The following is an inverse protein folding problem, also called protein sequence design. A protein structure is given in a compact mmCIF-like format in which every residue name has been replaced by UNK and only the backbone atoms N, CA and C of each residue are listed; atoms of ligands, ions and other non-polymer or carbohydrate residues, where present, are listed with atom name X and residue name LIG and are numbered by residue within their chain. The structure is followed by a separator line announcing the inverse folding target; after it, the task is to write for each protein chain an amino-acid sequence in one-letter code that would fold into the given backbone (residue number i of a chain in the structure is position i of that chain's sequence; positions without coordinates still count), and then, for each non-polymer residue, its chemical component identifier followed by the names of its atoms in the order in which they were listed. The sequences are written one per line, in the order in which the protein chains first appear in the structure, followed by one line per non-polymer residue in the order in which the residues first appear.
data_IF_971393598832
#
_entry.id   IF_971393598832
#
_cell.length_a   1.000
_cell.length_b   1.000
_cell.length_c   1.000
_cell.angle_alpha   90.00
_cell.angle_beta   90.00
_cell.angle_gamma   90.00
#
_symmetry.space_group_name_H-M   'P 1'
#
loop_
_entity.id
_entity.type
_entity.pdbx_description
1 polymer ?
#
# COMPACT_ATOMS: atom_id res chain seq x y z
N UNK A 1 15.34 -16.49 70.27
CA UNK A 1 13.88 -15.46 69.60
C UNK A 1 14.62 -15.32 68.02
N UNK A 2 14.37 -16.29 67.72
CA UNK A 2 14.33 -16.51 66.04
C UNK A 2 13.71 -15.77 65.32
N UNK A 3 13.60 -15.13 64.47
CA UNK A 3 13.24 -14.23 63.25
C UNK A 3 13.13 -15.29 62.53
N UNK A 4 12.07 -15.38 61.83
CA UNK A 4 12.15 -16.53 60.61
C UNK A 4 11.57 -15.39 59.12
N UNK A 5 12.87 -15.03 58.41
CA UNK A 5 12.56 -14.33 56.85
C UNK A 5 11.50 -15.18 55.76
N UNK A 6 10.58 -14.65 55.54
CA UNK A 6 9.48 -15.45 54.68
C UNK A 6 9.76 -14.80 52.79
N UNK A 7 10.56 -15.63 52.33
CA UNK A 7 10.55 -15.01 50.67
C UNK A 7 9.71 -15.87 49.95
N UNK A 8 9.25 -14.29 49.67
CA UNK A 8 8.16 -14.50 48.50
C UNK A 8 9.06 -14.49 47.52
N UNK A 9 8.12 -16.16 46.22
CA UNK A 9 8.84 -15.62 45.23
C UNK A 9 7.67 -15.50 44.55
N UNK A 10 7.24 -14.67 43.21
CA UNK A 10 6.13 -14.27 42.65
C UNK A 10 7.23 -14.85 41.11
N UNK A 11 5.82 -16.14 40.76
CA UNK A 11 6.11 -16.37 39.64
C UNK A 11 5.41 -15.42 38.50
N UNK A 12 5.88 -15.17 37.73
CA UNK A 12 5.08 -14.72 36.58
C UNK A 12 4.92 -15.42 35.25
N UNK A 13 3.70 -15.80 35.26
CA UNK A 13 3.33 -16.78 34.23
C UNK A 13 3.18 -15.57 33.09
N UNK A 14 3.69 -15.79 31.94
CA UNK A 14 3.62 -15.03 30.73
C UNK A 14 2.94 -16.05 29.84
N UNK A 15 1.78 -16.61 29.98
CA UNK A 15 0.46 -16.94 28.92
C UNK A 15 0.74 -16.31 27.43
N UNK A 16 2.14 -16.50 26.85
CA UNK A 16 1.87 -16.16 25.67
C UNK A 16 1.21 -17.16 24.10
N UNK A 17 -0.02 -16.24 24.31
CA UNK A 17 -1.18 -17.11 22.85
C UNK A 17 -0.97 -16.62 22.16
N UNK A 18 -0.06 -17.28 21.08
CA UNK A 18 0.32 -17.10 19.51
C UNK A 18 -1.19 -17.73 18.51
N UNK A 19 -1.99 -16.62 18.17
CA UNK A 19 -3.15 -16.54 17.53
C UNK A 19 -2.53 -16.54 15.97
N UNK A 20 -2.47 -17.67 15.34
CA UNK A 20 -2.64 -18.17 14.22
C UNK A 20 -3.65 -17.84 13.44
N UNK A 21 -4.24 -16.86 13.19
CA UNK A 21 -5.03 -16.26 12.39
C UNK A 21 -4.48 -16.60 10.57
N UNK A 22 -5.55 -17.60 10.03
CA UNK A 22 -4.95 -18.21 8.49
C UNK A 22 -6.10 -16.49 8.59
N UNK A 23 -5.09 -15.68 7.71
CA UNK A 23 -5.95 -14.52 7.03
C UNK A 23 -5.33 -14.07 6.04
N UNK A 24 -5.87 -13.85 4.84
CA UNK A 24 -5.63 -13.13 3.51
C UNK A 24 -4.66 -12.20 3.80
N UNK A 25 -3.47 -12.41 2.69
CA UNK A 25 -2.77 -12.00 1.97
C UNK A 25 -3.02 -10.19 1.30
N UNK A 26 -3.88 -9.66 1.77
CA UNK A 26 -3.90 -8.17 1.82
C UNK A 26 -3.29 -7.24 2.41
N UNK A 27 -2.18 -7.51 3.59
CA UNK A 27 -1.89 -6.61 4.24
C UNK A 27 -0.52 -5.97 3.49
N UNK A 28 -0.13 -6.42 2.65
CA UNK A 28 1.18 -6.09 1.89
C UNK A 28 1.19 -4.48 2.17
N UNK A 29 0.38 -4.29 1.82
CA UNK A 29 1.04 -2.40 1.85
C UNK A 29 0.30 -1.57 2.97
N UNK A 30 0.21 -2.30 4.15
CA UNK A 30 0.08 -1.17 5.52
C UNK A 30 1.22 -0.99 6.14
N UNK A 31 2.10 -0.06 5.69
CA UNK A 31 3.28 0.74 6.40
C UNK A 31 4.24 0.52 6.40
N UNK A 32 4.65 0.47 4.99
CA UNK A 32 5.97 1.38 5.20
C UNK A 32 6.60 2.61 5.76
N UNK A 33 7.31 3.29 7.03
CA UNK A 33 7.18 4.04 7.09
C UNK A 33 7.54 5.51 6.39
N UNK A 34 7.40 5.45 5.69
CA UNK A 34 7.26 6.60 4.29
C UNK A 34 6.03 6.63 3.35
N UNK A 35 5.64 5.54 4.02
CA UNK A 35 3.76 5.83 2.76
C UNK A 35 2.58 5.19 3.82
N UNK A 36 1.80 6.32 3.78
CA UNK A 36 0.12 5.73 4.19
C UNK A 36 -0.43 5.47 3.24
N UNK A 37 -0.85 4.46 3.09
CA UNK A 37 -1.69 4.46 2.11
C UNK A 37 -3.33 3.79 2.39
N UNK A 38 -3.93 4.12 2.72
CA UNK A 38 -5.88 3.66 2.93
C UNK A 38 -6.57 3.67 1.87
N UNK A 39 -7.29 2.27 1.50
CA UNK A 39 -8.55 1.80 1.04
C UNK A 39 -9.85 2.60 1.63
N UNK A 40 -10.24 3.50 0.92
CA UNK A 40 -11.00 4.32 1.28
C UNK A 40 -12.63 4.16 0.68
N UNK A 41 -12.38 3.05 -0.53
CA UNK A 41 -13.98 2.86 -1.36
C UNK A 41 -13.40 1.58 -1.84
N UNK A 42 -14.59 0.47 -2.18
CA UNK A 42 -14.34 -0.55 -2.63
C UNK A 42 -15.72 -0.68 -3.11
N UNK A 43 -15.85 -0.94 -4.61
CA UNK A 43 -17.32 -1.45 -5.10
C UNK A 43 -17.00 -2.45 -6.64
N UNK A 44 -17.81 -3.06 -6.36
CA UNK A 44 -18.35 -4.42 -7.60
C UNK A 44 -18.70 -3.07 -8.41
N UNK A 45 -18.29 -3.80 -10.01
CA UNK A 45 -18.26 -3.21 -10.90
C UNK A 45 -19.94 -3.62 -11.72
N UNK A 46 -21.05 -3.13 -11.70
CA UNK A 46 -22.13 -4.03 -12.09
C UNK A 46 -22.42 -4.95 -13.75
N UNK A 47 -21.85 -3.58 -14.87
CA UNK A 47 -22.09 -4.14 -15.94
C UNK A 47 -20.43 -4.78 -16.34
N UNK A 48 -19.34 -4.96 -15.84
CA UNK A 48 -18.56 -6.12 -15.70
C UNK A 48 -18.21 -7.09 -14.81
N UNK A 49 -19.02 -7.83 -14.85
CA UNK A 49 -18.71 -9.24 -13.98
C UNK A 49 -17.73 -9.94 -13.28
N UNK A 50 -17.49 -9.71 -11.89
CA UNK A 50 -15.97 -10.43 -11.37
C UNK A 50 -15.04 -8.85 -11.25
N UNK A 51 -15.57 -7.83 -11.71
CA UNK A 51 -14.46 -6.72 -11.62
C UNK A 51 -14.89 -5.67 -10.54
N UNK A 52 -13.67 -5.29 -10.05
CA UNK A 52 -13.91 -4.16 -9.01
C UNK A 52 -13.21 -2.81 -9.01
N UNK A 53 -13.25 -1.78 -8.49
CA UNK A 53 -13.07 -0.54 -7.93
C UNK A 53 -12.55 -0.38 -6.79
N UNK A 54 -11.42 0.04 -6.67
CA UNK A 54 -10.96 0.42 -5.73
C UNK A 54 -10.41 1.46 -5.72
N UNK A 55 -10.46 2.24 -4.25
CA UNK A 55 -9.91 4.15 -4.26
C UNK A 55 -9.24 4.03 -3.32
N UNK A 56 -7.49 4.22 -3.42
CA UNK A 56 -7.29 4.64 -2.10
C UNK A 56 -6.52 6.06 -2.21
N UNK A 57 -6.76 6.39 -0.72
CA UNK A 57 -6.08 7.73 -0.61
C UNK A 57 -4.92 7.84 0.55
N UNK A 58 -3.82 8.25 -0.19
CA UNK A 58 -2.24 7.77 0.09
C UNK A 58 -1.49 9.25 0.20
N UNK A 59 -0.60 9.23 1.46
CA UNK A 59 0.61 10.07 1.94
C UNK A 59 1.65 9.60 1.45
N UNK A 60 2.68 10.67 0.61
CA UNK A 60 4.51 10.04 0.26
C UNK A 60 5.04 10.81 1.15
N UNK A 61 5.80 10.51 1.96
CA UNK A 61 6.71 11.48 2.42
C UNK A 61 8.19 11.58 2.01
N UNK A 62 8.93 12.58 2.04
CA UNK A 62 9.76 12.82 1.35
C UNK A 62 11.07 11.60 0.41
N UNK A 63 11.39 11.35 -0.52
CA UNK A 63 12.06 10.88 -1.18
C UNK A 63 11.66 9.51 -1.06
N UNK A 64 10.43 9.16 -0.34
CA UNK A 64 10.09 7.78 -0.64
C UNK A 64 9.73 7.96 -2.58
N UNK A 65 10.25 5.76 -2.29
CA UNK A 65 10.17 5.10 -3.33
C UNK A 65 9.28 3.58 -3.47
N UNK A 66 8.28 3.46 -4.59
CA UNK A 66 7.80 2.21 -4.24
C UNK A 66 8.73 1.54 -5.35
N UNK A 67 8.64 -0.15 -4.76
CA UNK A 67 9.10 -0.97 -5.58
C UNK A 67 8.77 -1.46 -6.58
N UNK A 68 9.68 -1.68 -8.06
CA UNK A 68 8.59 -1.62 -9.16
C UNK A 68 7.85 -2.80 -9.04
N UNK A 69 6.55 -2.68 -9.47
CA UNK A 69 5.89 -3.60 -9.40
C UNK A 69 4.57 -2.95 -10.67
N UNK A 70 3.89 -4.16 -11.40
CA UNK A 70 2.70 -4.74 -11.97
C UNK A 70 1.57 -4.60 -10.88
N UNK A 71 0.20 -4.34 -11.77
CA UNK A 71 -1.10 -4.77 -11.87
C UNK A 71 -1.45 -6.05 -12.46
N UNK A 72 -1.88 -7.20 -12.06
CA UNK A 72 -2.04 -7.72 -13.01
C UNK A 72 -3.65 -7.77 -13.15
N UNK A 73 -3.87 -7.70 -14.54
CA UNK A 73 -5.62 -7.14 -15.35
C UNK A 73 -6.11 -5.93 -14.54
N UNK A 74 -4.87 -4.96 -14.32
CA UNK A 74 -5.58 -4.00 -13.58
C UNK A 74 -5.13 -2.74 -13.77
N UNK A 75 -6.40 -1.75 -14.11
CA UNK A 75 -5.91 -0.30 -14.47
C UNK A 75 -5.42 0.37 -13.31
N UNK A 76 -4.62 1.33 -13.27
CA UNK A 76 -4.68 2.62 -12.62
C UNK A 76 -4.95 3.96 -12.74
N UNK A 77 -5.23 4.48 -12.52
CA UNK A 77 -5.34 5.85 -12.66
C UNK A 77 -4.89 6.52 -11.02
N UNK A 78 -3.89 7.44 -11.18
CA UNK A 78 -3.56 8.48 -9.88
C UNK A 78 -3.75 10.35 -10.46
N UNK A 79 -4.39 10.23 -9.14
CA UNK A 79 -4.68 11.52 -9.66
C UNK A 79 -3.47 12.11 -8.25
N UNK A 80 -3.12 13.53 -8.10
CA UNK A 80 -2.28 13.61 -7.45
C UNK A 80 -3.06 15.24 -7.15
N UNK A 81 -3.31 15.11 -5.85
CA UNK A 81 -4.18 16.14 -4.65
C UNK A 81 -3.29 17.12 -4.40
N UNK A 82 -2.27 16.95 -3.86
CA UNK A 82 -0.83 17.91 -2.90
C UNK A 82 0.41 17.62 -3.78
N UNK A 83 1.38 19.00 -3.78
CA UNK A 83 2.55 18.26 -3.83
C UNK A 83 2.79 17.87 -5.73
N UNK A 84 3.32 16.28 -5.19
CA UNK A 84 4.32 16.28 -6.89
C UNK A 84 5.05 14.78 -6.66
N UNK A 85 4.43 14.00 -7.98
CA UNK A 85 5.11 13.00 -7.74
C UNK A 85 5.92 12.43 -9.38
N UNK A 86 6.72 11.73 -9.11
CA UNK A 86 7.41 11.27 -10.58
C UNK A 86 7.06 9.79 -10.69
N UNK A 87 6.60 9.04 -11.55
CA UNK A 87 6.15 7.85 -12.14
C UNK A 87 7.19 7.40 -13.50
N UNK A 88 7.93 6.37 -13.00
CA UNK A 88 8.68 5.79 -14.03
C UNK A 88 7.47 4.82 -14.50
N UNK A 89 7.31 4.43 -15.90
CA UNK A 89 6.09 3.52 -16.53
C UNK A 89 6.59 2.99 -17.62
N UNK A 90 7.27 1.75 -17.80
CA UNK A 90 7.58 0.53 -19.13
C UNK A 90 6.89 1.17 -20.18
N UNK A 91 7.74 1.39 -21.16
CA UNK A 91 7.30 2.01 -22.47
C UNK A 91 6.73 3.55 -22.70
N UNK A 92 6.53 3.86 -21.29
CA UNK A 92 6.36 5.45 -21.31
C UNK A 92 7.52 6.40 -20.91
N UNK A 93 8.58 5.81 -20.27
CA UNK A 93 9.56 6.22 -19.60
C UNK A 93 8.73 7.30 -18.56
N UNK A 94 10.03 8.03 -17.91
CA UNK A 94 9.67 8.87 -16.66
C UNK A 94 8.81 10.24 -16.85
N UNK A 95 7.57 10.37 -16.13
CA UNK A 95 6.71 11.58 -15.73
C UNK A 95 7.10 12.06 -14.53
N UNK A 96 6.65 13.33 -14.51
CA UNK A 96 6.79 14.56 -13.58
C UNK A 96 5.04 14.39 -13.47
N UNK A 97 4.22 14.37 -12.19
CA UNK A 97 2.45 14.78 -12.52
C UNK A 97 2.57 15.50 -11.55
N UNK A 98 1.94 16.64 -11.30
CA UNK A 98 1.69 18.08 -10.10
C UNK A 98 0.60 17.60 -9.40
N UNK A 99 -0.14 18.37 -8.43
CA UNK A 99 -1.16 18.69 -8.22
C UNK A 99 -2.33 19.21 -8.74
N UNK A 100 -3.13 18.46 -8.77
CA UNK A 100 -4.38 18.89 -10.09
C UNK A 100 -4.19 18.17 -11.47
N UNK A 101 -3.09 17.16 -11.33
CA UNK A 101 -2.74 16.64 -12.46
C UNK A 101 -3.29 15.04 -12.59
N UNK A 102 -3.08 14.04 -13.32
CA UNK A 102 -3.52 12.56 -13.65
C UNK A 102 -2.34 11.70 -14.37
N UNK A 103 -2.14 10.60 -13.86
CA UNK A 103 -1.64 9.22 -14.54
C UNK A 103 -2.09 8.42 -14.74
N UNK A 104 -2.27 7.66 -15.86
CA UNK A 104 -2.63 6.27 -16.49
C UNK A 104 -1.57 5.84 -16.10
N UNK A 105 -1.65 4.32 -16.15
CA UNK A 105 -0.90 3.19 -15.62
C UNK A 105 -1.96 1.78 -16.66
N UNK A 106 -1.49 1.45 -17.86
CA UNK A 106 -2.26 -0.06 -18.26
C UNK A 106 -1.44 -1.30 -17.39
N UNK A 107 -2.78 -2.21 -17.61
CA UNK A 107 -2.52 -3.43 -17.07
C UNK A 107 -1.07 -4.24 -17.27
N UNK A 108 -0.78 -5.03 -16.07
CA UNK A 108 0.49 -5.94 -16.69
C UNK A 108 2.01 -4.98 -16.77
N UNK A 109 1.53 -3.73 -16.88
CA UNK A 109 2.50 -3.14 -16.90
C UNK A 109 3.57 -2.36 -15.76
N UNK A 110 4.99 -2.69 -16.05
CA UNK A 110 6.12 -2.81 -14.43
C UNK A 110 5.74 -0.99 -14.51
N UNK A 111 5.68 -0.62 -13.39
CA UNK A 111 5.97 0.77 -13.21
C UNK A 111 6.49 0.53 -11.46
N UNK A 112 7.13 1.96 -11.11
CA UNK A 112 7.15 2.73 -9.58
C UNK A 112 6.36 4.20 -9.52
N UNK A 113 6.06 4.89 -8.27
CA UNK A 113 5.90 6.33 -8.10
C UNK A 113 6.77 6.46 -6.78
N UNK A 114 7.22 7.71 -7.41
CA UNK A 114 8.37 8.51 -5.84
C UNK A 114 7.89 9.67 -5.61
N UNK A 115 8.04 9.95 -4.54
CA UNK A 115 8.14 11.33 -4.20
C UNK A 115 9.64 11.64 -3.97
N UNK A 116 10.31 12.59 -5.20
CA UNK A 116 11.54 13.40 -5.50
C UNK A 116 11.45 14.34 -4.54
N UNK A 117 10.46 15.04 -4.09
CA UNK A 117 10.86 16.12 -3.42
C UNK A 117 11.24 16.22 -2.04
N UNK A 118 10.99 17.36 -1.38
CA UNK A 118 11.74 17.68 0.06
C UNK A 118 10.15 17.70 0.86
N UNK A 119 9.17 17.90 0.21
CA UNK A 119 8.06 18.04 0.73
C UNK A 119 6.87 16.69 0.85
N UNK A 120 5.67 16.45 1.83
CA UNK A 120 5.00 15.90 1.72
C UNK A 120 3.98 15.12 0.58
N UNK A 121 3.43 14.77 -0.25
CA UNK A 121 2.91 14.69 -1.05
C UNK A 121 1.63 13.79 -1.24
N UNK A 122 0.26 13.88 -1.95
CA UNK A 122 -0.95 13.23 -1.26
C UNK A 122 -1.61 12.49 -2.88
N UNK A 123 -2.03 11.97 -3.02
CA UNK A 123 -2.78 10.91 -4.43
C UNK A 123 -3.91 10.22 -3.68
N UNK A 124 -4.69 10.38 -4.76
CA UNK A 124 -5.73 9.19 -5.18
C UNK A 124 -5.19 8.68 -6.01
N UNK A 125 -5.96 7.23 -5.50
CA UNK A 125 -5.51 6.31 -6.74
C UNK A 125 -6.83 5.75 -7.03
N UNK A 126 -7.40 5.10 -8.13
CA UNK A 126 -8.02 4.25 -8.48
C UNK A 126 -7.72 3.61 -9.35
N UNK A 127 -8.43 1.86 -9.09
CA UNK A 127 -8.15 0.81 -9.60
C UNK A 127 -9.20 0.29 -10.00
N UNK A 128 -9.18 -0.54 -11.37
CA UNK A 128 -10.14 -1.41 -11.38
C UNK A 128 -9.37 -2.51 -11.98
N UNK A 129 -10.00 -3.93 -11.10
CA UNK A 129 -9.19 -5.23 -11.55
C UNK A 129 -10.08 -6.10 -11.32
N UNK A 130 -9.81 -7.01 -12.09
CA UNK A 130 -10.18 -8.86 -11.60
C UNK A 130 -10.31 -8.91 -10.08
N UNK A 131 -10.83 -9.61 -9.51
CA UNK A 131 -11.58 -9.64 -8.06
C UNK A 131 -11.01 -10.63 -7.51
N UNK A 132 -10.23 -11.67 -8.11
CA UNK A 132 -9.46 -13.04 -8.27
C UNK A 132 -7.88 -12.65 -8.15
N UNK A 133 -7.58 -11.72 -9.17
CA UNK A 133 -6.12 -11.09 -9.16
C UNK A 133 -5.89 -10.08 -7.79
N UNK A 134 -4.15 -10.29 -7.40
CA UNK A 134 -3.85 -9.49 -6.50
C UNK A 134 -3.56 -8.04 -7.19
N UNK A 135 -3.63 -7.19 -5.57
CA UNK A 135 -3.82 -5.61 -6.23
C UNK A 135 -2.60 -4.88 -6.97
N UNK A 136 -1.34 -6.15 -6.37
CA UNK A 136 -0.28 -5.75 -6.92
C UNK A 136 1.19 -6.99 -7.16
N UNK A 137 1.92 -7.50 -7.66
CA UNK A 137 2.92 -7.93 -7.54
C UNK A 137 4.32 -7.45 -7.90
N UNK A 138 4.93 -7.42 -7.82
CA UNK A 138 6.55 -6.77 -7.52
C UNK A 138 7.48 -7.23 -8.35
N UNK A 139 8.06 -6.82 -8.97
CA UNK A 139 8.70 -7.30 -10.33
C UNK A 139 10.43 -7.01 -9.72
N UNK A 140 11.30 -7.99 -10.41
CA UNK A 140 12.39 -8.46 -9.90
C UNK A 140 12.93 -8.27 -11.21
N UNK A 141 13.52 -7.22 -11.54
CA UNK A 141 14.95 -7.04 -12.81
C UNK A 141 16.38 -7.43 -12.05
#
# INVERSE_FOLDING_TARGET
MQIMKTKMWAAILFAGGILIGAGSSELIHAQAPNLASKLVFRTDLNNLPGQELLLFASTWQPGYRLPLHMHPEGHELTYVVEGEQTFEIDGVGTKVVKAGEAIYTPPNTPHFGRNATDKESKTIVIRIKAKDQPVAVEVKR
#
